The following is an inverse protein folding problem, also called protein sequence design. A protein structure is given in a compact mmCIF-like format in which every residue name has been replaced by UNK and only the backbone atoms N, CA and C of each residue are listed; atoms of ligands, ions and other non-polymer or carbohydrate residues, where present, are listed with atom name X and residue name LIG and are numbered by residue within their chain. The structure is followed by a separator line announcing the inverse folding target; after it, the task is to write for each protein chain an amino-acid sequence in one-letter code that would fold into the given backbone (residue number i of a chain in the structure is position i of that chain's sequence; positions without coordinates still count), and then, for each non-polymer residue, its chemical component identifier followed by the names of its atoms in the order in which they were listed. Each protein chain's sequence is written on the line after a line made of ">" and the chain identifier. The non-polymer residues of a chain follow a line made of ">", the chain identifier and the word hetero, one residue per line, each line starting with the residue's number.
data_IF_746756854444
#
_entry.id   IF_746756854444
#
_cell.length_a   1.000
_cell.length_b   1.000
_cell.length_c   1.000
_cell.angle_alpha   90.00
_cell.angle_beta   90.00
_cell.angle_gamma   90.00
#
_symmetry.space_group_name_H-M   'P 1'
#
loop_
_entity.id
_entity.type
_entity.pdbx_description
1 polymer ?
#
# COMPACT_ATOMS: atom_id res chain seq x y z
N UNK A 1 15.40 -18.88 -36.84
CA UNK A 1 16.54 -17.78 -36.88
C UNK A 1 16.17 -17.07 -37.47
N UNK A 2 15.74 -15.58 -36.67
CA UNK A 2 15.12 -14.44 -37.06
C UNK A 2 16.58 -14.08 -36.99
N UNK A 3 17.13 -13.39 -38.37
CA UNK A 3 18.06 -12.52 -38.56
C UNK A 3 17.89 -10.94 -37.72
N UNK A 4 18.19 -10.10 -37.24
CA UNK A 4 18.09 -8.73 -37.09
C UNK A 4 18.22 -8.00 -38.12
N UNK A 5 17.16 -6.86 -37.84
CA UNK A 5 17.52 -5.91 -39.11
C UNK A 5 19.22 -5.10 -39.28
N UNK A 6 19.64 -5.30 -40.31
CA UNK A 6 20.82 -4.69 -40.40
C UNK A 6 21.19 -3.13 -40.17
N UNK A 7 21.49 -2.72 -38.99
CA UNK A 7 21.67 -1.87 -38.76
C UNK A 7 21.65 -1.21 -37.00
N UNK A 8 20.89 -2.20 -36.54
CA UNK A 8 20.81 -2.17 -34.81
C UNK A 8 22.34 -2.64 -33.85
N UNK A 9 22.94 -2.08 -33.47
CA UNK A 9 24.13 -1.88 -32.28
C UNK A 9 24.05 -3.21 -31.34
N UNK A 10 25.01 -3.68 -31.29
CA UNK A 10 24.33 -5.50 -30.45
C UNK A 10 24.46 -4.84 -28.89
N UNK A 11 23.54 -5.62 -28.32
CA UNK A 11 23.24 -5.39 -27.10
C UNK A 11 23.24 -6.32 -25.65
N UNK A 12 24.06 -6.09 -25.32
CA UNK A 12 24.82 -7.33 -24.36
C UNK A 12 24.60 -6.72 -23.05
N UNK A 13 24.28 -7.97 -21.92
CA UNK A 13 23.99 -7.85 -20.58
C UNK A 13 24.78 -8.81 -19.56
N UNK A 14 25.03 -8.12 -18.58
CA UNK A 14 25.82 -9.32 -18.18
C UNK A 14 24.80 -9.20 -16.61
N UNK A 15 23.96 -10.19 -16.16
CA UNK A 15 23.02 -10.04 -15.41
C UNK A 15 23.82 -9.79 -13.72
N UNK A 16 24.85 -10.71 -13.87
CA UNK A 16 25.59 -11.21 -12.99
C UNK A 16 26.18 -9.81 -11.88
N UNK A 17 26.94 -9.09 -13.26
CA UNK A 17 27.47 -7.63 -13.13
C UNK A 17 26.62 -6.60 -13.15
N UNK A 18 25.26 -6.44 -12.75
CA UNK A 18 24.18 -5.71 -13.30
C UNK A 18 25.03 -4.97 -14.28
N UNK A 19 25.25 -5.15 -15.50
CA UNK A 19 25.87 -4.11 -16.34
C UNK A 19 25.56 -4.41 -17.81
N UNK A 20 25.26 -3.34 -18.62
CA UNK A 20 24.83 -3.93 -19.80
C UNK A 20 25.85 -2.94 -20.83
N UNK A 21 25.84 -2.96 -22.08
CA UNK A 21 26.77 -2.10 -23.38
C UNK A 21 25.73 -2.52 -24.36
N UNK A 22 26.11 -1.60 -25.55
CA UNK A 22 25.74 -1.22 -26.26
C UNK A 22 26.93 -1.11 -27.60
N UNK A 23 27.10 -2.43 -28.14
CA UNK A 23 28.11 -2.19 -29.37
C UNK A 23 29.53 -2.40 -28.00
N UNK A 24 30.32 -1.49 -27.77
CA UNK A 24 31.62 -1.34 -27.17
C UNK A 24 31.56 -0.85 -26.07
N UNK A 25 30.39 0.31 -26.15
CA UNK A 25 29.90 1.41 -24.86
C UNK A 25 29.44 0.81 -23.76
N UNK A 26 30.03 0.80 -22.17
CA UNK A 26 28.72 0.77 -21.17
C UNK A 26 28.03 1.74 -20.89
N UNK A 27 26.55 1.03 -20.72
CA UNK A 27 24.99 1.80 -20.59
C UNK A 27 25.66 1.65 -18.96
N UNK A 28 25.53 3.66 -18.57
CA UNK A 28 24.91 3.68 -16.74
C UNK A 28 23.39 3.59 -16.23
N UNK A 29 23.35 2.64 -16.58
CA UNK A 29 21.88 2.22 -15.98
C UNK A 29 21.16 2.14 -14.35
N UNK A 30 20.46 2.83 -14.11
CA UNK A 30 19.85 2.71 -12.81
C UNK A 30 19.32 1.07 -12.38
N UNK A 31 19.42 0.72 -11.30
CA UNK A 31 18.77 -0.30 -10.57
C UNK A 31 17.75 -0.72 -11.57
N UNK A 32 16.98 0.04 -11.31
CA UNK A 32 15.03 -0.66 -12.23
C UNK A 32 15.38 -0.41 -13.62
N UNK A 33 16.27 0.72 -14.04
CA UNK A 33 16.39 0.09 -15.80
C UNK A 33 16.92 -0.91 -16.01
N UNK A 34 18.01 -1.29 -15.29
CA UNK A 34 18.77 -2.79 -15.67
C UNK A 34 17.62 -3.63 -15.69
N UNK A 35 16.33 -3.60 -14.36
CA UNK A 35 15.65 -4.73 -14.36
C UNK A 35 15.02 -4.78 -15.25
N UNK A 36 14.70 -3.72 -15.77
CA UNK A 36 13.40 -3.13 -16.93
C UNK A 36 14.02 -4.06 -18.26
N UNK A 37 15.06 -3.55 -18.80
CA UNK A 37 15.98 -4.03 -19.51
C UNK A 37 16.58 -5.72 -19.68
N UNK A 38 16.94 -6.33 -18.54
CA UNK A 38 17.17 -7.39 -18.07
C UNK A 38 15.86 -8.17 -18.11
N UNK A 39 14.70 -7.78 -17.74
CA UNK A 39 13.22 -8.43 -18.29
C UNK A 39 12.80 -8.62 -19.48
N UNK A 40 13.09 -7.71 -20.10
CA UNK A 40 12.79 -7.57 -21.61
C UNK A 40 13.62 -8.09 -22.36
N UNK A 41 14.95 -8.62 -21.95
CA UNK A 41 16.33 -9.10 -22.71
C UNK A 41 15.47 -11.00 -22.54
N UNK A 42 15.63 -11.35 -21.07
CA UNK A 42 14.88 -12.51 -20.89
C UNK A 42 13.80 -13.18 -21.57
N UNK A 43 12.93 -11.99 -22.43
CA UNK A 43 11.62 -11.93 -22.77
C UNK A 43 12.13 -11.53 -24.82
N UNK A 44 13.37 -11.64 -25.49
CA UNK A 44 13.63 -11.10 -26.38
C UNK A 44 12.58 -12.11 -27.25
N UNK A 45 11.97 -10.95 -28.16
CA UNK A 45 11.42 -11.41 -29.62
C UNK A 45 9.71 -11.09 -28.64
N UNK A 46 9.68 -11.79 -27.35
CA UNK A 46 8.29 -11.54 -26.47
C UNK A 46 7.69 -10.23 -26.47
N UNK A 47 6.46 -9.87 -26.49
CA UNK A 47 5.91 -8.87 -26.21
C UNK A 47 5.43 -9.37 -24.20
N UNK A 48 6.24 -7.86 -23.81
CA UNK A 48 5.92 -8.07 -22.14
C UNK A 48 4.97 -6.82 -21.76
N UNK A 49 3.67 -7.36 -21.17
CA UNK A 49 2.87 -6.25 -20.53
C UNK A 49 3.30 -5.68 -19.32
N UNK A 50 2.74 -4.30 -19.60
CA UNK A 50 2.67 -3.29 -18.32
C UNK A 50 2.77 -3.96 -17.12
N UNK A 51 1.42 -4.29 -16.88
CA UNK A 51 1.44 -4.86 -15.86
C UNK A 51 2.23 -6.23 -15.23
N UNK A 52 2.86 -6.92 -15.79
CA UNK A 52 3.92 -7.84 -16.01
C UNK A 52 5.17 -7.43 -15.81
N UNK A 53 5.41 -6.26 -16.06
CA UNK A 53 6.33 -4.97 -16.03
C UNK A 53 6.71 -4.33 -14.36
N UNK A 54 5.23 -3.76 -14.12
CA UNK A 54 4.95 -3.61 -12.98
C UNK A 54 5.13 -4.23 -11.81
N UNK A 55 4.83 -5.83 -11.98
CA UNK A 55 5.01 -7.04 -10.79
C UNK A 55 6.32 -7.01 -10.92
N UNK A 56 6.90 -7.74 -11.81
CA UNK A 56 8.08 -7.99 -11.81
C UNK A 56 9.51 -6.97 -11.24
N UNK A 57 9.37 -6.05 -11.65
CA UNK A 57 10.02 -5.06 -11.54
C UNK A 57 10.14 -4.06 -10.25
N UNK A 58 8.75 -3.54 -10.23
CA UNK A 58 8.10 -2.95 -9.18
C UNK A 58 7.37 -3.56 -8.35
N UNK A 59 6.67 -4.95 -8.10
CA UNK A 59 6.10 -5.79 -6.97
C UNK A 59 4.72 -5.44 -6.76
N UNK A 60 4.38 -4.39 -8.13
CA UNK A 60 3.12 -3.89 -8.23
C UNK A 60 2.20 -2.92 -7.56
N UNK A 61 3.06 -2.28 -7.35
CA UNK A 61 2.46 -0.76 -6.35
C UNK A 61 2.65 0.56 -7.12
N UNK A 62 3.43 0.44 -8.37
CA UNK A 62 3.74 1.96 -9.02
C UNK A 62 2.44 2.11 -10.74
N UNK A 63 2.51 3.66 -10.48
CA UNK A 63 1.76 3.64 -11.49
C UNK A 63 2.16 3.82 -12.80
N UNK A 64 1.73 3.51 -14.21
CA UNK A 64 1.85 3.26 -15.39
C UNK A 64 3.03 4.18 -15.84
N UNK A 65 2.90 5.53 -15.51
CA UNK A 65 3.58 7.01 -15.67
C UNK A 65 5.51 6.90 -15.23
N UNK A 66 5.62 5.79 -14.09
CA UNK A 66 7.09 5.73 -13.65
C UNK A 66 7.51 4.58 -15.17
N UNK A 67 6.45 3.63 -15.53
CA UNK A 67 7.21 3.06 -16.43
C UNK A 67 7.77 3.57 -17.78
N UNK A 68 6.40 4.28 -18.25
CA UNK A 68 7.24 4.81 -19.42
C UNK A 68 8.02 5.96 -19.24
N UNK A 69 8.60 6.79 -17.61
CA UNK A 69 9.36 7.17 -17.85
C UNK A 69 10.25 6.97 -17.80
N UNK A 70 10.59 5.29 -17.21
CA UNK A 70 11.87 4.54 -16.84
C UNK A 70 12.14 3.83 -18.71
N UNK A 71 11.37 3.80 -19.42
CA UNK A 71 11.45 3.22 -20.96
C UNK A 71 11.55 4.10 -21.69
N UNK A 72 11.26 5.76 -21.27
CA UNK A 72 11.79 7.04 -21.86
C UNK A 72 13.39 7.11 -21.58
N UNK A 73 13.80 6.56 -20.69
CA UNK A 73 15.31 7.24 -20.26
C UNK A 73 15.93 6.17 -20.74
N UNK A 74 15.41 4.89 -20.53
CA UNK A 74 15.91 3.86 -21.43
C UNK A 74 16.27 3.67 -22.72
N UNK A 75 15.51 3.98 -23.14
CA UNK A 75 15.11 4.30 -25.07
C UNK A 75 16.60 5.00 -25.33
N UNK A 76 16.80 6.71 -25.13
CA UNK A 76 17.86 7.70 -24.53
C UNK A 76 18.99 7.09 -24.83
N UNK A 77 18.99 6.03 -23.55
CA UNK A 77 20.12 5.51 -22.87
C UNK A 77 20.99 4.07 -24.14
N UNK A 78 19.70 4.05 -24.89
CA UNK A 78 20.92 2.87 -25.81
C UNK A 78 20.26 3.45 -27.02
N UNK A 79 20.34 4.85 -27.29
CA UNK A 79 20.20 5.33 -28.67
C UNK A 79 19.08 5.20 -29.17
N UNK A 80 17.94 4.45 -29.16
CA UNK A 80 16.95 4.27 -29.47
C UNK A 80 15.93 6.18 -29.86
N UNK A 81 16.58 6.91 -30.82
CA UNK A 81 15.58 7.99 -31.37
C UNK A 81 13.80 7.56 -31.52
N UNK A 82 12.97 8.14 -31.05
CA UNK A 82 11.99 7.89 -30.87
C UNK A 82 11.01 7.73 -31.78
N UNK A 83 11.50 8.07 -33.37
CA UNK A 83 10.76 7.64 -34.36
C UNK A 83 11.05 6.21 -34.93
N UNK A 84 12.19 5.48 -34.73
CA UNK A 84 12.68 4.40 -34.96
C UNK A 84 13.15 3.27 -33.95
N UNK A 85 12.83 2.64 -33.56
CA UNK A 85 12.96 1.83 -32.53
C UNK A 85 14.05 1.08 -32.76
N UNK A 86 15.05 1.08 -32.41
CA UNK A 86 15.82 -0.25 -33.21
C UNK A 86 15.83 -1.14 -31.78
N UNK A 87 15.88 -0.95 -30.77
CA UNK A 87 16.14 -2.30 -29.57
C UNK A 87 14.59 -2.28 -29.03
N UNK A 88 13.88 -1.62 -28.64
CA UNK A 88 12.36 -1.73 -27.48
C UNK A 88 11.20 -0.86 -28.30
N UNK A 89 10.81 -2.17 -29.38
CA UNK A 89 9.65 -1.50 -29.74
C UNK A 89 7.87 -1.81 -28.66
N UNK A 90 7.32 -0.42 -29.13
CA UNK A 90 5.94 -0.39 -28.36
C UNK A 90 4.87 -1.04 -29.06
N UNK A 91 4.18 -1.91 -28.61
CA UNK A 91 2.82 -2.71 -29.47
C UNK A 91 1.79 -1.86 -28.60
N UNK A 92 1.02 -1.05 -29.20
CA UNK A 92 0.29 -0.28 -28.73
C UNK A 92 -1.25 -0.55 -28.58
N UNK A 93 -1.45 -0.97 -26.94
CA UNK A 93 -2.37 -1.82 -26.55
C UNK A 93 -1.86 -2.95 -25.57
N UNK A 94 -0.99 -3.37 -25.85
CA UNK A 94 -0.59 -4.26 -25.41
C UNK A 94 1.16 -4.48 -23.53
N UNK A 95 1.75 -3.65 -24.58
CA UNK A 95 2.72 -3.44 -23.91
C UNK A 95 4.61 -3.13 -24.80
N UNK A 96 5.36 -3.68 -24.16
CA UNK A 96 6.38 -3.51 -24.73
C UNK A 96 7.57 -5.16 -25.30
N UNK A 97 8.54 -5.05 -26.16
CA UNK A 97 9.33 -5.92 -26.45
C UNK A 97 10.29 -5.21 -27.14
N UNK A 98 11.41 -6.49 -26.83
CA UNK A 98 12.89 -6.54 -26.99
C UNK A 98 13.14 -7.11 -28.99
N UNK A 99 13.76 -6.29 -29.86
CA UNK A 99 13.58 -6.81 -31.30
C UNK A 99 15.59 -7.00 -31.22
N UNK A 100 16.10 -6.57 -29.91
CA UNK A 100 17.74 -7.05 -30.54
C UNK A 100 18.11 -8.12 -30.15
N UNK A 101 19.41 -8.37 -31.39
CA UNK A 101 20.22 -9.47 -30.95
C UNK A 101 20.45 -9.16 -29.62
N UNK A 102 20.44 -9.96 -28.40
CA UNK A 102 20.80 -10.21 -27.09
C UNK A 102 21.90 -10.89 -27.60
N UNK A 103 23.20 -10.58 -27.62
CA UNK A 103 24.07 -11.80 -26.87
C UNK A 103 24.62 -11.52 -25.31
N UNK A 104 24.06 -12.67 -24.88
CA UNK A 104 24.43 -13.12 -23.30
C UNK A 104 26.26 -13.47 -23.44
N UNK A 105 26.49 -12.58 -22.68
CA UNK A 105 28.01 -12.58 -22.32
C UNK A 105 28.53 -13.95 -21.41
N UNK A 106 29.34 -15.15 -21.92
CA UNK A 106 29.51 -15.91 -20.83
C UNK A 106 30.24 -15.53 -19.91
N UNK A 107 30.77 -16.43 -18.80
CA UNK A 107 30.96 -16.01 -17.85
C UNK A 107 32.50 -16.33 -17.73
N UNK A 108 33.26 -16.01 -18.28
CA UNK A 108 34.75 -15.91 -17.58
C UNK A 108 35.39 -15.53 -16.43
N UNK A 109 36.09 -16.30 -15.76
CA UNK A 109 36.55 -16.05 -14.39
C UNK A 109 37.61 -14.95 -14.92
N UNK A 110 37.91 -14.62 -13.13
CA UNK A 110 37.87 -13.08 -13.40
C UNK A 110 39.97 -12.37 -12.64
N UNK A 111 40.17 -11.35 -13.31
CA UNK A 111 41.08 -10.28 -12.76
C UNK A 111 40.75 -9.27 -12.58
N UNK A 112 40.35 -8.35 -11.62
CA UNK A 112 40.73 -7.17 -11.21
C UNK A 112 39.69 -6.35 -11.49
N UNK A 113 38.19 -6.86 -11.53
CA UNK A 113 37.38 -6.28 -10.85
C UNK A 113 36.21 -6.22 -9.42
N UNK A 114 36.85 -7.32 -8.77
CA UNK A 114 36.34 -7.98 -7.45
C UNK A 114 36.26 -7.04 -6.15
N UNK A 115 37.30 -6.43 -6.17
CA UNK A 115 37.86 -5.49 -5.41
C UNK A 115 37.44 -4.20 -5.28
N UNK A 116 37.01 -3.57 -7.06
CA UNK A 116 35.95 -1.98 -6.69
C UNK A 116 34.52 -2.36 -6.92
N UNK A 117 33.89 -3.55 -7.04
CA UNK A 117 32.86 -4.19 -6.81
C UNK A 117 32.30 -3.70 -5.23
N UNK A 118 33.40 -4.68 -4.49
CA UNK A 118 33.10 -5.21 -3.07
C UNK A 118 33.18 -3.74 -2.15
N UNK A 119 34.38 -3.19 -2.29
CA UNK A 119 34.39 -1.60 -2.34
C UNK A 119 33.15 -0.70 -2.71
N UNK A 120 32.63 -0.76 -3.84
CA UNK A 120 31.36 0.12 -4.46
C UNK A 120 29.92 -0.23 -3.61
N UNK A 121 30.36 -1.75 -3.64
CA UNK A 121 28.74 -2.39 -2.98
C UNK A 121 29.06 -1.63 -1.68
N UNK A 122 29.80 -2.06 -0.67
CA UNK A 122 30.04 -1.18 0.59
C UNK A 122 29.85 0.38 0.78
N UNK A 123 29.97 0.76 -0.05
CA UNK A 123 29.88 2.07 -0.33
C UNK A 123 28.52 2.97 -0.34
N UNK A 124 27.92 2.31 -1.60
CA UNK A 124 26.69 2.14 -1.70
C UNK A 124 26.17 2.03 -0.86
N UNK A 125 25.70 0.81 -0.28
CA UNK A 125 25.33 0.12 1.19
C UNK A 125 25.22 1.34 2.41
N UNK A 126 26.67 1.54 2.79
CA UNK A 126 26.71 2.78 3.41
C UNK A 126 26.20 4.09 3.33
N UNK A 127 25.98 4.42 2.24
CA UNK A 127 25.61 5.90 1.78
C UNK A 127 23.77 5.35 1.85
N UNK A 128 23.27 4.41 1.94
CA UNK A 128 21.98 3.57 1.78
C UNK A 128 21.36 4.27 3.49
N UNK A 129 21.87 3.27 4.05
CA UNK A 129 22.28 2.95 5.56
C UNK A 129 21.88 4.83 6.01
N UNK A 130 22.97 5.34 5.65
CA UNK A 130 23.19 6.86 6.16
C UNK A 130 21.81 7.63 5.33
N UNK A 131 21.50 7.10 4.82
CA UNK A 131 19.89 8.54 4.34
C UNK A 131 18.59 7.83 5.07
N UNK A 132 18.60 6.58 4.90
CA UNK A 132 17.97 5.80 5.55
C UNK A 132 17.78 6.01 6.74
N UNK A 133 19.19 5.67 7.57
CA UNK A 133 18.98 6.30 9.20
C UNK A 133 18.54 7.91 9.38
N UNK A 134 18.76 8.83 8.38
CA UNK A 134 18.90 10.30 8.17
C UNK A 134 17.16 10.60 7.92
N UNK A 135 16.57 9.94 7.23
CA UNK A 135 14.68 9.94 6.74
C UNK A 135 14.08 9.03 8.09
N UNK A 136 14.22 8.20 8.58
CA UNK A 136 14.33 7.55 9.65
C UNK A 136 14.22 8.89 11.00
N UNK A 137 15.12 9.53 11.01
CA UNK A 137 15.30 10.52 12.57
C UNK A 137 14.49 11.69 12.06
N UNK A 138 14.32 12.29 10.40
CA UNK A 138 13.33 13.13 10.46
C UNK A 138 12.17 12.94 10.49
N UNK A 139 11.76 11.19 10.13
CA UNK A 139 10.52 11.20 9.79
C UNK A 139 9.46 10.71 11.17
N UNK A 140 10.41 10.24 11.91
CA UNK A 140 10.07 9.67 13.74
C UNK A 140 9.38 10.57 14.17
N UNK A 141 9.50 11.62 14.46
CA UNK A 141 8.74 13.33 15.23
C UNK A 141 7.45 12.91 14.41
N UNK A 142 7.37 13.41 13.11
CA UNK A 142 6.17 13.73 12.52
C UNK A 142 5.27 12.42 12.32
N UNK A 143 5.80 11.15 12.82
CA UNK A 143 5.04 10.02 12.71
C UNK A 143 4.50 9.61 14.24
N UNK A 144 5.23 10.26 14.49
CA UNK A 144 5.10 9.86 16.18
C UNK A 144 3.85 10.85 16.60
N UNK A 145 3.96 12.38 16.50
CA UNK A 145 3.04 13.19 16.30
C UNK A 145 1.93 13.04 16.23
N UNK A 146 1.77 12.02 14.59
CA UNK A 146 0.41 11.95 14.26
C UNK A 146 -0.25 10.97 14.89
N UNK A 147 0.84 10.07 15.44
CA UNK A 147 0.13 8.80 16.18
C UNK A 147 -0.40 8.94 17.36
N UNK A 148 0.21 10.20 18.30
CA UNK A 148 -0.28 11.03 19.35
C UNK A 148 -1.58 11.96 19.28
N UNK A 149 -1.32 12.75 17.68
CA UNK A 149 -2.65 13.08 17.59
C UNK A 149 -3.93 12.02 17.32
N UNK A 150 -3.87 11.26 16.63
CA UNK A 150 -4.66 10.01 16.54
C UNK A 150 -5.12 9.40 17.85
N UNK A 151 -4.11 9.27 18.73
CA UNK A 151 -4.82 8.60 19.97
C UNK A 151 -5.49 9.01 20.47
N UNK A 152 -5.12 10.67 20.89
CA UNK A 152 -5.77 11.89 21.86
C UNK A 152 -7.57 12.06 20.94
N UNK A 153 -7.17 11.62 19.83
CA UNK A 153 -8.62 11.77 19.30
C UNK A 153 -9.50 10.83 19.37
N UNK A 154 -9.10 9.30 19.53
CA UNK A 154 -9.41 8.30 19.78
C UNK A 154 -10.10 8.11 21.71
N UNK A 155 -9.22 8.34 22.13
CA UNK A 155 -9.55 8.78 23.86
C UNK A 155 -10.57 9.58 23.86
N UNK A 156 -10.76 10.69 23.17
CA UNK A 156 -11.46 12.07 23.21
C UNK A 156 -12.96 11.28 22.94
N UNK A 157 -12.75 10.45 21.85
CA UNK A 157 -14.30 9.78 21.28
C UNK A 157 -14.85 8.62 22.21
N UNK A 158 -13.94 7.56 22.92
CA UNK A 158 -14.10 6.69 23.99
C UNK A 158 -14.47 7.83 25.25
N UNK A 159 -13.94 9.26 25.59
CA UNK A 159 -14.39 9.54 26.97
C UNK A 159 -16.10 10.39 26.44
N UNK A 160 -16.05 10.13 25.32
CA UNK A 160 -18.03 10.83 25.25
C UNK A 160 -18.74 9.73 25.45
N UNK A 161 -18.46 8.64 24.34
CA UNK A 161 -18.81 7.42 24.48
C UNK A 161 -19.55 6.93 25.93
N UNK A 162 -18.14 6.90 26.60
CA UNK A 162 -18.58 6.66 28.16
C UNK A 162 -19.88 7.76 28.89
N UNK A 163 -19.01 8.97 28.65
CA UNK A 163 -20.15 10.16 29.20
C UNK A 163 -21.51 9.61 28.64
N UNK A 164 -22.06 9.64 27.56
CA UNK A 164 -23.25 9.39 26.73
C UNK A 164 -23.72 7.57 27.45
N UNK A 165 -23.11 7.34 27.71
CA UNK A 165 -23.45 5.57 28.62
C UNK A 165 -23.76 6.02 29.72
N UNK A 166 -22.93 6.59 30.88
CA UNK A 166 -23.37 6.92 32.14
C UNK A 166 -24.79 8.11 31.80
N UNK A 167 -24.91 8.95 30.97
CA UNK A 167 -26.13 10.11 30.63
C UNK A 167 -27.52 8.72 30.68
N UNK A 168 -27.03 8.18 29.87
CA UNK A 168 -28.62 7.15 29.17
C UNK A 168 -28.57 6.61 30.82
N UNK A 169 -27.56 5.67 31.85
CA UNK A 169 -28.10 4.84 32.71
C UNK A 169 -28.72 6.10 34.04
N UNK A 170 -27.64 6.95 33.96
CA UNK A 170 -28.82 8.05 35.05
C UNK A 170 -29.92 8.34 34.43
N UNK A 171 -30.36 8.67 33.51
CA UNK A 171 -31.78 8.06 32.82
C UNK A 171 -32.84 7.35 33.29
N UNK A 172 -32.24 6.23 32.89
CA UNK A 172 -33.08 4.71 33.24
C UNK A 172 -32.89 4.72 34.44
N UNK A 173 -32.51 4.97 35.64
CA UNK A 173 -32.90 5.01 36.98
C UNK A 173 -33.65 6.04 37.27
N UNK A 174 -33.74 7.40 36.70
CA UNK A 174 -34.45 8.10 37.05
C UNK A 174 -35.83 7.91 36.79
N UNK A 175 -36.13 7.60 35.39
CA UNK A 175 -37.05 6.41 35.01
C UNK A 175 -37.66 5.96 35.77
N UNK A 176 -37.09 4.64 36.62
CA UNK A 176 -37.32 3.23 37.49
C UNK A 176 -37.31 4.46 38.57
N UNK A 177 -37.17 5.39 39.06
CA UNK A 177 -37.34 6.12 40.32
C UNK A 177 -38.74 6.79 40.20
N UNK A 178 -39.31 7.16 39.00
CA UNK A 178 -40.56 8.06 38.70
C UNK A 178 -41.87 6.80 38.90
N UNK A 179 -41.32 5.84 37.60
CA UNK A 179 -42.08 4.28 37.74
C UNK A 179 -42.14 3.76 39.52
N UNK A 180 -41.30 3.52 40.46
CA UNK A 180 -41.83 3.31 41.28
C UNK A 180 -42.58 3.82 42.20
N UNK A 181 -42.36 5.30 42.28
CA UNK A 181 -43.63 6.25 42.78
C UNK A 181 -44.43 6.42 42.42
N UNK A 182 -45.03 6.07 41.05
CA UNK A 182 -46.29 6.07 40.63
C UNK A 182 -46.93 4.83 41.05
N UNK A 183 -46.05 3.50 41.06
CA UNK A 183 -47.07 2.54 41.52
C UNK A 183 -47.39 2.83 42.89
N UNK A 184 -46.25 3.27 44.08
CA UNK A 184 -46.45 3.51 45.49
C UNK A 184 -47.92 4.45 45.73
N UNK A 185 -47.68 5.08 44.89
CA UNK A 185 -49.11 6.20 44.68
C UNK A 185 -50.48 5.09 44.48
N UNK A 186 -50.43 4.56 43.40
CA UNK A 186 -51.96 3.93 42.65
C UNK A 186 -51.94 2.68 44.34
N UNK A 187 -51.01 1.61 44.23
CA UNK A 187 -51.43 1.30 45.82
C UNK A 187 -51.82 1.17 46.92
N UNK A 188 -51.47 2.71 47.17
CA UNK A 188 -52.12 3.51 48.16
C UNK A 188 -53.55 4.03 47.92
N UNK A 189 -54.31 4.73 46.81
CA UNK A 189 -55.15 5.08 46.56
C UNK A 189 -55.89 3.31 46.48
N UNK A 190 -55.69 2.16 45.88
CA UNK A 190 -56.22 1.00 46.29
C UNK A 190 -56.32 0.47 47.49
N UNK A 191 -55.24 0.89 48.27
CA UNK A 191 -55.56 0.55 49.92
C UNK A 191 -56.79 1.26 50.53
N UNK A 192 -56.94 2.53 49.79
CA UNK A 192 -57.99 3.58 50.29
C UNK A 192 -59.15 3.09 50.12
N UNK A 193 -59.66 2.11 49.64
CA UNK A 193 -61.05 1.73 49.39
C UNK A 193 -61.66 1.20 50.59
N UNK A 194 -62.22 1.48 51.52
CA UNK A 194 -62.43 0.68 52.75
C UNK A 194 -63.36 -0.55 51.98
N UNK A 195 -63.77 -1.63 52.45
CA UNK A 195 -64.29 -2.77 52.28
C UNK A 195 -65.46 -2.38 53.07
N UNK A 196 -66.32 -2.33 52.36
CA UNK A 196 -67.71 -2.19 53.10
C UNK A 196 -68.56 -2.93 54.04
N UNK A 197 -68.78 -2.40 54.97
CA UNK A 197 -69.51 -3.81 55.82
C UNK A 197 -70.78 -4.18 55.06
N UNK A 198 -70.57 -5.39 54.87
CA UNK A 198 -71.84 -6.21 55.00
C UNK A 198 -73.04 -5.47 55.86
N UNK A 199 -74.01 -5.13 55.06
CA UNK A 199 -75.64 -4.87 55.24
C UNK A 199 -76.39 -5.78 56.04
N UNK A 200 -77.08 -5.39 57.34
CA UNK A 200 -77.70 -6.70 58.00
C UNK A 200 -78.76 -7.02 57.47
N UNK A 201 -79.45 -7.95 57.61
CA UNK A 201 -80.90 -8.58 57.06
C UNK A 201 -81.74 -7.80 57.07
N UNK A 202 -82.94 -7.76 56.33
CA UNK A 202 -83.97 -6.92 56.76
C UNK A 202 -84.83 -7.71 56.93
N UNK A 203 -85.64 -7.92 58.32
CA UNK A 203 -86.86 -7.97 58.67
C UNK A 203 -88.03 -6.78 58.11
N UNK A 204 -88.81 -7.22 57.36
CA UNK A 204 -90.01 -6.82 56.88
C UNK A 204 -90.93 -7.02 58.59
N UNK A 205 -91.75 -5.56 58.53
CA UNK A 205 -92.57 -6.20 59.70
C UNK A 205 -93.64 -4.62 58.94
N UNK A 206 -94.87 -5.44 58.06
CA UNK A 206 -95.69 -5.15 57.24
C UNK A 206 -96.52 -4.87 58.53
N UNK A 207 -97.12 -3.98 58.68
CA UNK A 207 -98.71 -3.51 59.14
C UNK A 207 -99.03 -1.79 59.25
#
# INVERSE_FOLDING_TARGET
>A
MSTPPPGVPELRIDPSAYKAWIGAEPLALTSKEFQLLALLAANTGRVVSRDEISQKVWGGRLAQKSIDMCLSTLRRRLGDSGNAPGHIETVRGVGYRLESAVSVAAPEPPVSGARLRETLTDLIDRMQEHIQARAKELAAPVIEDAQRAAGERVAAADRRLTADRQRWADLEAELRRQIQALERTVDRLRGEHPTAPSSPPIEGTCQ
#
